data_IF_547812267403
#
_entry.id   IF_547812267403
#
_cell.length_a   1.000
_cell.length_b   1.000
_cell.length_c   1.000
_cell.angle_alpha   90.00
_cell.angle_beta   90.00
_cell.angle_gamma   90.00
#
_symmetry.space_group_name_H-M   'P 1'
#
loop_
_entity.id
_entity.type
_entity.pdbx_description
1 polymer ?
#
# COMPACT_ATOMS: atom_id res chain seq x y z
N UNK A 1 -0.54 21.91 24.45
CA UNK A 1 -0.37 20.72 25.45
C UNK A 1 -2.09 19.79 25.34
N UNK A 2 -1.38 18.43 24.89
CA UNK A 2 -2.28 17.50 24.64
C UNK A 2 -2.42 16.90 26.07
N UNK A 3 -3.53 16.17 26.59
CA UNK A 3 -4.08 15.56 27.35
C UNK A 3 -3.82 13.70 26.93
N UNK A 4 -3.78 13.23 25.55
CA UNK A 4 -3.61 12.30 25.05
C UNK A 4 -3.24 12.40 23.62
N UNK A 5 -2.50 11.39 23.04
CA UNK A 5 -2.20 10.92 22.05
C UNK A 5 -2.81 9.89 21.08
N UNK A 6 -3.15 9.90 20.04
CA UNK A 6 -3.57 8.85 19.42
C UNK A 6 -2.50 8.63 17.91
N UNK A 7 -1.90 7.30 17.89
CA UNK A 7 -1.71 6.88 16.66
C UNK A 7 -2.10 6.30 15.81
N UNK A 8 -1.68 5.83 14.29
CA UNK A 8 -2.13 5.36 13.88
C UNK A 8 -1.63 3.62 13.77
N UNK A 9 -0.44 3.33 14.41
CA UNK A 9 0.33 2.09 14.44
C UNK A 9 0.89 1.86 15.85
N UNK A 10 1.21 0.75 16.50
CA UNK A 10 1.84 0.68 17.55
C UNK A 10 3.77 1.06 17.01
N UNK A 11 4.12 1.07 15.79
CA UNK A 11 5.47 1.55 15.35
C UNK A 11 5.51 2.97 15.42
N UNK A 12 4.61 3.48 15.00
CA UNK A 12 4.37 5.37 15.05
C UNK A 12 4.15 5.52 16.98
N UNK A 13 3.74 4.57 17.95
CA UNK A 13 3.61 4.95 19.17
C UNK A 13 4.66 5.08 19.79
N UNK A 14 5.48 4.06 19.50
CA UNK A 14 6.94 3.69 19.73
C UNK A 14 8.02 4.72 19.65
N UNK A 15 8.04 5.31 18.26
CA UNK A 15 8.58 6.03 17.84
C UNK A 15 8.36 7.39 18.30
N UNK A 16 7.02 8.11 18.76
CA UNK A 16 6.67 9.04 19.11
C UNK A 16 7.13 9.25 20.92
N UNK A 17 7.17 7.91 21.38
CA UNK A 17 7.68 7.79 22.82
C UNK A 17 9.38 7.85 23.12
N UNK A 18 9.85 7.75 21.90
CA UNK A 18 11.50 7.31 21.43
C UNK A 18 11.84 9.00 21.85
N UNK A 19 10.94 9.94 21.56
CA UNK A 19 11.25 10.96 21.27
C UNK A 19 10.82 11.66 22.87
N UNK A 20 11.18 11.13 23.72
CA UNK A 20 10.43 11.26 25.26
C UNK A 20 9.01 12.48 25.38
N UNK A 21 8.50 11.91 24.59
CA UNK A 21 6.53 12.06 24.74
C UNK A 21 6.17 10.99 26.19
N UNK A 22 5.95 11.73 26.92
CA UNK A 22 5.64 11.61 28.55
C UNK A 22 3.90 11.34 28.51
N UNK A 23 3.23 12.20 27.31
CA UNK A 23 1.71 12.00 27.35
C UNK A 23 1.33 10.69 27.00
N UNK A 24 0.09 10.13 27.81
CA UNK A 24 -0.29 8.78 27.57
C UNK A 24 -1.04 9.15 25.95
N UNK A 25 -0.19 7.76 25.24
CA UNK A 25 -0.67 7.23 23.75
C UNK A 25 -1.08 6.32 23.59
N UNK A 26 -2.37 5.85 22.97
CA UNK A 26 -2.56 4.17 22.08
C UNK A 26 -2.76 4.77 20.77
N UNK A 27 -2.35 3.42 20.05
CA UNK A 27 -2.40 2.97 18.71
C UNK A 27 -3.85 2.49 18.25
N UNK A 28 -4.23 3.23 17.13
CA UNK A 28 -5.62 3.19 16.51
C UNK A 28 -5.44 3.60 15.16
N UNK A 29 -5.61 2.20 14.42
CA UNK A 29 -5.46 2.54 12.94
C UNK A 29 -6.21 3.39 12.75
N UNK A 30 -6.26 3.81 11.16
CA UNK A 30 -6.94 4.66 10.38
C UNK A 30 -8.12 4.36 9.77
N UNK A 31 -8.38 2.83 10.37
CA UNK A 31 -9.56 1.72 9.85
C UNK A 31 -9.40 1.89 7.90
N UNK A 32 -10.69 1.00 7.34
CA UNK A 32 -10.77 0.95 5.99
C UNK A 32 -12.66 0.84 5.90
N UNK A 33 -12.91 1.32 4.60
CA UNK A 33 -13.91 1.05 4.67
C UNK A 33 -14.09 -0.43 3.89
N UNK A 34 -14.50 -1.12 4.55
CA UNK A 34 -14.78 -2.54 3.52
C UNK A 34 -15.84 -2.26 2.35
N UNK A 35 -16.73 -1.73 2.24
CA UNK A 35 -17.71 -1.49 1.76
C UNK A 35 -17.29 -0.59 0.24
N UNK A 36 -16.19 0.08 0.16
CA UNK A 36 -15.64 0.98 -0.97
C UNK A 36 -14.92 0.32 -2.07
N UNK A 37 -14.41 -0.90 -1.31
CA UNK A 37 -13.69 -2.24 -1.64
C UNK A 37 -13.94 -3.03 -1.99
N UNK A 38 -13.41 -4.17 -2.47
CA UNK A 38 -13.78 -5.53 -3.11
C UNK A 38 -13.50 -5.36 -4.72
N UNK A 39 -13.95 -6.88 -4.88
CA UNK A 39 -13.79 -7.17 -6.68
C UNK A 39 -15.17 -6.52 -6.84
N UNK A 40 -15.04 -5.89 -8.56
CA UNK A 40 -16.16 -5.59 -9.33
C UNK A 40 -15.49 -5.77 -10.77
N UNK A 41 -15.82 -6.84 -11.37
CA UNK A 41 -15.54 -6.88 -12.63
C UNK A 41 -15.56 -5.62 -13.92
N UNK A 42 -16.53 -5.02 -13.55
CA UNK A 42 -16.81 -3.88 -14.52
C UNK A 42 -15.73 -2.50 -14.29
N UNK A 43 -15.50 -2.44 -12.56
CA UNK A 43 -14.27 -1.11 -12.24
C UNK A 43 -12.36 -2.22 -12.59
N UNK A 44 -12.79 -3.70 -13.01
CA UNK A 44 -11.36 -4.05 -12.99
C UNK A 44 -11.34 -4.16 -14.88
N UNK A 45 -12.74 -3.79 -15.43
CA UNK A 45 -12.32 -3.34 -17.21
C UNK A 45 -12.12 -1.99 -17.56
N UNK A 46 -12.98 -1.56 -16.80
CA UNK A 46 -13.26 0.16 -16.70
C UNK A 46 -11.20 0.00 -16.65
N UNK A 47 -10.33 -0.12 -15.41
CA UNK A 47 -9.51 -0.12 -15.39
C UNK A 47 -8.23 -0.65 -16.25
N UNK A 48 -8.05 -1.56 -16.60
CA UNK A 48 -7.93 -2.11 -18.46
C UNK A 48 -7.81 -1.77 -19.06
N UNK A 49 -9.04 -0.93 -19.59
CA UNK A 49 -9.13 -0.78 -20.72
C UNK A 49 -8.80 0.73 -20.74
N UNK A 50 -8.74 1.56 -19.84
CA UNK A 50 -8.21 2.87 -19.61
C UNK A 50 -6.58 2.80 -19.96
N UNK A 51 -5.83 2.13 -19.27
CA UNK A 51 -4.67 1.76 -19.29
C UNK A 51 -4.10 0.92 -20.65
N UNK A 52 -4.83 0.50 -21.60
CA UNK A 52 -4.70 0.00 -22.65
C UNK A 52 -3.83 -1.69 -22.47
N UNK A 53 -4.64 -2.32 -21.25
CA UNK A 53 -3.69 -3.86 -20.72
C UNK A 53 -4.41 -4.58 -21.34
N UNK A 54 -3.84 -5.52 -22.18
CA UNK A 54 -3.52 -6.78 -23.60
C UNK A 54 -4.27 -7.44 -22.23
N UNK A 55 -5.11 -8.56 -22.94
CA UNK A 55 -5.80 -9.58 -22.31
C UNK A 55 -4.47 -10.56 -22.02
N UNK A 56 -4.45 -11.04 -21.13
CA UNK A 56 -3.12 -12.21 -20.39
C UNK A 56 -1.94 -11.66 -19.96
N UNK A 57 -1.83 -10.19 -19.81
CA UNK A 57 -0.74 -9.30 -19.85
C UNK A 57 -1.04 -9.23 -18.22
N UNK A 58 0.09 -9.63 -17.36
CA UNK A 58 0.62 -9.63 -16.04
C UNK A 58 0.58 -7.97 -15.80
N UNK A 59 -0.35 -7.38 -14.51
CA UNK A 59 0.20 -5.93 -14.06
C UNK A 59 0.15 -6.11 -12.89
N UNK A 60 1.03 -5.50 -12.26
CA UNK A 60 1.82 -4.61 -10.83
C UNK A 60 1.41 -3.00 -10.84
N UNK A 61 0.61 -2.85 -9.31
CA UNK A 61 0.72 -1.88 -9.02
C UNK A 61 1.24 -1.28 -7.72
N UNK A 62 1.25 0.07 -8.06
CA UNK A 62 1.76 1.02 -6.54
C UNK A 62 0.75 1.72 -6.55
N UNK A 63 0.66 2.58 -5.64
CA UNK A 63 -0.96 3.80 -4.80
C UNK A 63 0.51 4.19 -3.90
N UNK A 64 0.60 5.23 -4.17
CA UNK A 64 1.36 6.98 -3.64
C UNK A 64 1.86 7.83 -3.72
N UNK A 65 2.38 8.92 -2.80
CA UNK A 65 3.08 9.98 -3.45
C UNK A 65 4.43 10.04 -4.26
N UNK A 66 5.08 10.83 -5.05
CA UNK A 66 6.21 10.43 -5.58
C UNK A 66 7.56 10.64 -4.78
N UNK A 67 7.09 10.50 -3.72
CA UNK A 67 8.55 10.46 -2.31
C UNK A 67 9.42 9.53 -2.39
N UNK A 68 10.50 9.57 -2.52
CA UNK A 68 11.95 8.61 -2.54
C UNK A 68 11.58 7.38 -1.15
N UNK A 69 11.28 8.09 -0.53
CA UNK A 69 11.39 6.96 1.01
C UNK A 69 9.78 6.01 -0.02
N UNK A 70 9.00 6.01 -1.07
CA UNK A 70 8.28 5.29 -1.37
C UNK A 70 8.43 4.52 -2.02
N UNK A 71 10.10 4.23 -2.20
CA UNK A 71 10.52 3.41 -3.03
C UNK A 71 10.31 3.45 -4.65
N UNK A 72 10.13 4.54 -4.86
CA UNK A 72 10.06 4.53 -6.56
C UNK A 72 11.27 4.19 -7.61
N UNK A 73 12.40 4.52 -7.18
CA UNK A 73 13.51 3.67 -7.86
C UNK A 73 13.24 1.99 -7.75
N UNK A 74 13.38 1.09 -6.63
CA UNK A 74 13.24 0.10 -6.59
C UNK A 74 11.92 -0.64 -7.49
N UNK A 75 11.05 0.27 -7.26
CA UNK A 75 9.88 -0.42 -8.23
C UNK A 75 10.26 -0.44 -9.78
N UNK A 76 10.95 1.00 -10.34
CA UNK A 76 11.54 0.71 -11.64
C UNK A 76 12.35 -0.36 -11.90
N UNK A 77 13.50 -0.32 -10.82
CA UNK A 77 14.72 -2.08 -11.01
C UNK A 77 14.12 -2.82 -11.23
N UNK A 78 12.79 -3.26 -9.94
CA UNK A 78 11.81 -4.40 -10.53
C UNK A 78 11.29 -4.66 -11.74
N UNK A 79 10.85 -3.79 -12.38
CA UNK A 79 9.96 -3.27 -13.63
C UNK A 79 11.05 -3.82 -14.58
N UNK A 80 12.71 -3.13 -14.70
CA UNK A 80 13.66 -3.53 -15.65
C UNK A 80 13.87 -5.02 -15.75
N UNK A 81 13.67 -5.84 -15.04
CA UNK A 81 14.05 -7.00 -14.61
C UNK A 81 12.46 -8.25 -14.89
N UNK A 82 11.94 -7.24 -14.86
CA UNK A 82 10.43 -7.98 -15.68
C UNK A 82 9.89 -7.15 -17.01
N UNK A 83 10.99 -7.26 -18.05
CA UNK A 83 9.76 -6.83 -18.85
C UNK A 83 8.12 -6.84 -19.53
N UNK A 84 8.12 -8.40 -19.11
CA UNK A 84 6.30 -8.90 -19.86
C UNK A 84 5.91 -8.55 -18.95
N UNK A 85 5.74 -7.61 -17.99
CA UNK A 85 5.09 -7.34 -16.55
C UNK A 85 5.05 -5.76 -16.60
N UNK A 86 3.61 -5.13 -16.98
CA UNK A 86 3.32 -3.69 -16.67
C UNK A 86 3.17 -3.00 -15.54
N UNK A 87 4.03 -2.53 -15.07
CA UNK A 87 4.40 -1.47 -13.99
C UNK A 87 3.60 -0.49 -13.60
N UNK A 88 2.16 0.30 -13.09
CA UNK A 88 1.73 1.49 -13.09
C UNK A 88 1.92 1.79 -11.45
N UNK A 89 2.45 2.85 -11.21
CA UNK A 89 2.10 3.68 -9.70
C UNK A 89 1.48 4.72 -9.85
N UNK A 90 0.36 4.45 -9.17
CA UNK A 90 -1.03 5.34 -9.11
C UNK A 90 -0.13 6.19 -8.11
N UNK A 91 -0.36 7.77 -8.34
CA UNK A 91 -0.49 8.99 -7.35
C UNK A 91 0.52 10.12 -8.13
N UNK A 92 0.75 10.91 -7.36
CA UNK A 92 1.06 12.42 -7.71
C UNK A 92 1.42 13.39 -6.56
N UNK A 93 2.40 14.09 -6.52
CA UNK A 93 2.87 15.54 -6.16
C UNK A 93 3.58 16.38 -7.58
N UNK A 94 3.29 17.79 -6.39
CA UNK A 94 4.01 18.51 -7.21
C UNK A 94 5.37 18.19 -7.25
N UNK A 95 6.19 18.35 -8.71
CA UNK A 95 7.56 17.98 -9.09
C UNK A 95 8.57 18.66 -8.42
N UNK A 96 7.88 20.16 -7.76
CA UNK A 96 8.69 20.41 -7.50
C UNK A 96 9.70 20.51 -5.32
N UNK A 97 8.51 19.67 -5.60
CA UNK A 97 8.44 19.20 -3.86
C UNK A 97 9.35 18.02 -3.84
N UNK A 98 9.88 17.01 -4.69
CA UNK A 98 10.74 16.00 -5.02
C UNK A 98 12.03 16.32 -5.90
N UNK A 99 13.07 15.45 -5.50
CA UNK A 99 14.40 15.38 -5.35
C UNK A 99 14.59 15.25 -7.34
N UNK A 100 15.64 15.84 -7.85
CA UNK A 100 15.70 16.22 -9.81
C UNK A 100 15.91 14.30 -10.16
N UNK A 101 16.55 13.52 -8.87
CA UNK A 101 16.33 12.01 -9.77
C UNK A 101 14.91 11.47 -9.83
N UNK A 102 13.94 11.60 -8.53
CA UNK A 102 12.89 11.37 -8.61
C UNK A 102 12.16 12.07 -9.94
N UNK A 103 11.97 13.12 -9.84
CA UNK A 103 11.43 13.63 -11.02
C UNK A 103 12.28 13.27 -12.36
N UNK A 104 13.09 12.82 -12.77
CA UNK A 104 14.05 12.23 -13.76
C UNK A 104 13.51 11.21 -14.35
N UNK A 105 13.25 10.25 -13.13
CA UNK A 105 12.20 8.95 -13.20
C UNK A 105 10.92 8.92 -13.74
N UNK A 106 9.98 9.85 -12.86
CA UNK A 106 8.30 10.33 -13.00
C UNK A 106 8.43 10.72 -14.94
N UNK A 107 9.38 11.65 -14.67
CA UNK A 107 8.88 12.08 -16.37
C UNK A 107 9.66 11.74 -17.72
N UNK A 108 10.11 10.08 -17.52
CA UNK A 108 10.14 9.05 -18.65
C UNK A 108 12.26 8.88 -18.62
N UNK A 109 12.87 8.75 -17.41
CA UNK A 109 13.99 7.67 -17.02
C UNK A 109 13.41 6.71 -16.33
N UNK A 110 12.58 6.25 -17.33
CA UNK A 110 12.05 4.59 -16.41
C UNK A 110 12.16 3.40 -18.23
N UNK A 111 11.80 2.44 -17.73
CA UNK A 111 11.42 0.98 -18.92
C UNK A 111 9.86 1.88 -19.38
N UNK A 112 9.78 1.43 -20.65
CA UNK A 112 8.71 1.79 -21.65
C UNK A 112 7.71 0.37 -20.84
N UNK A 113 7.83 -0.32 -20.02
CA UNK A 113 6.73 -1.38 -19.38
C UNK A 113 6.34 -0.36 -17.85
N UNK A 114 7.05 0.77 -17.70
CA UNK A 114 6.69 1.07 -16.49
C UNK A 114 5.71 2.85 -16.72
N UNK A 115 4.71 3.01 -16.18
CA UNK A 115 4.09 4.55 -16.33
C UNK A 115 3.79 5.05 -14.70
N UNK A 116 3.14 6.02 -14.67
CA UNK A 116 3.71 7.36 -13.85
C UNK A 116 2.27 8.10 -14.50
N UNK A 117 1.33 7.64 -14.30
CA UNK A 117 -0.03 8.66 -15.08
C UNK A 117 -0.72 9.78 -14.19
N UNK A 118 -0.10 9.65 -12.86
CA UNK A 118 -0.87 10.56 -11.67
C UNK A 118 -2.02 9.77 -10.65
N UNK A 119 -2.28 10.99 -10.25
CA UNK A 119 -3.81 10.77 -9.18
C UNK A 119 -4.92 10.03 -9.98
N UNK A 120 -5.19 8.99 -9.26
CA UNK A 120 -6.69 8.14 -9.45
C UNK A 120 -7.55 8.22 -8.61
N UNK A 121 -8.94 7.75 -8.59
CA UNK A 121 -9.81 7.87 -7.59
C UNK A 121 -11.27 7.21 -8.48
N UNK A 122 -11.91 6.60 -7.97
CA UNK A 122 -13.23 6.01 -8.45
C UNK A 122 -12.91 4.66 -8.77
N UNK A 123 -13.64 4.70 -10.36
CA UNK A 123 -13.41 3.38 -10.77
C UNK A 123 -12.07 2.49 -11.37
N UNK A 124 -11.75 3.38 -11.60
CA UNK A 124 -10.28 3.61 -12.53
C UNK A 124 -9.28 2.94 -11.21
N UNK A 125 -9.32 4.06 -10.20
CA UNK A 125 -8.61 3.57 -9.32
C UNK A 125 -8.73 2.10 -8.10
N UNK A 126 -10.46 1.68 -8.02
CA UNK A 126 -10.50 0.83 -7.71
C UNK A 126 -10.44 -0.31 -7.99
N UNK A 127 -11.09 -0.73 -9.56
CA UNK A 127 -10.20 -1.69 -10.36
C UNK A 127 -9.22 -2.11 -10.71
N UNK A 128 -7.90 -1.06 -10.34
CA UNK A 128 -6.59 -1.12 -10.68
C UNK A 128 -6.32 -2.32 -8.65
N UNK A 129 -6.73 -1.65 -7.91
CA UNK A 129 -6.67 -2.61 -7.00
C UNK A 129 -7.22 -3.54 -6.51
N UNK A 130 -8.22 -4.37 -7.63
CA UNK A 130 -8.71 -5.27 -7.28
C UNK A 130 -8.68 -6.25 -8.83
N UNK A 131 -8.12 -5.91 -9.68
CA UNK A 131 -8.11 -6.05 -11.00
C UNK A 131 -6.59 -6.29 -11.61
N UNK A 132 -5.31 -5.70 -10.83
CA UNK A 132 -3.96 -5.97 -11.10
C UNK A 132 -3.75 -7.34 -10.71
N UNK A 133 -2.66 -7.86 -10.94
CA UNK A 133 -1.83 -9.23 -10.40
C UNK A 133 -1.45 -9.11 -9.14
N UNK A 134 -0.57 -7.59 -9.02
CA UNK A 134 -0.25 -8.00 -7.28
C UNK A 134 -0.07 -6.12 -7.34
N UNK A 135 -0.23 -6.03 -5.76
CA UNK A 135 -0.22 -4.62 -5.08
C UNK A 135 1.32 -4.48 -4.92
N UNK A 136 2.76 -3.95 -5.05
CA UNK A 136 3.52 -3.78 -4.42
C UNK A 136 4.43 -2.49 -3.84
N UNK A 137 4.35 -2.74 -2.93
CA UNK A 137 4.70 -1.24 -1.98
C UNK A 137 5.76 -1.71 -1.42
N UNK A 138 7.18 -0.89 -2.45
CA UNK A 138 8.44 -1.04 -1.51
C UNK A 138 8.89 0.10 -0.91
N UNK A 139 7.98 0.58 -0.04
CA UNK A 139 8.32 2.03 0.75
C UNK A 139 9.46 1.60 1.72
N UNK A 140 10.30 2.31 1.93
CA UNK A 140 10.93 3.03 3.33
C UNK A 140 10.49 3.01 4.65
N UNK A 141 9.63 3.69 4.42
CA UNK A 141 9.41 4.02 5.60
C UNK A 141 7.66 4.49 5.66
N UNK A 142 6.84 4.36 6.46
CA UNK A 142 5.39 4.13 6.92
C UNK A 142 5.40 4.70 7.84
N UNK A 143 3.96 5.26 8.26
CA UNK A 143 2.95 5.28 9.55
C UNK A 143 2.37 4.19 10.10
N UNK A 144 1.62 3.54 8.69
CA UNK A 144 0.78 2.64 9.30
C UNK A 144 0.39 1.97 7.40
N UNK A 145 0.80 2.75 6.13
CA UNK A 145 0.46 2.17 5.59
C UNK A 145 -1.10 1.99 4.71
N UNK A 146 -1.41 3.15 4.83
CA UNK A 146 -3.34 2.54 4.57
C UNK A 146 -3.71 2.13 3.16
N UNK A 147 -3.02 2.72 2.26
CA UNK A 147 -2.63 2.12 0.68
C UNK A 147 -2.59 0.32 0.64
N UNK A 148 -1.88 0.06 1.80
CA UNK A 148 -2.10 -1.36 1.62
C UNK A 148 -3.01 -1.96 2.67
N UNK A 149 -3.75 -1.79 3.26
CA UNK A 149 -5.17 -1.91 3.45
C UNK A 149 -6.00 -1.83 2.65
N UNK A 150 -6.16 -0.99 1.79
CA UNK A 150 -6.74 -0.86 0.52
C UNK A 150 -6.63 -1.82 0.02
N UNK A 151 -5.22 -2.12 -0.50
CA UNK A 151 -5.37 -3.45 -1.43
C UNK A 151 -5.78 -4.70 -0.44
N UNK A 152 -5.85 -4.81 0.50
CA UNK A 152 -6.01 -5.79 1.39
C UNK A 152 -8.23 -6.13 1.45
N UNK A 153 -8.23 -5.38 1.56
CA UNK A 153 -9.86 -5.08 1.30
C UNK A 153 -10.56 -5.34 -0.43
N UNK A 154 -9.46 -5.14 -1.10
CA UNK A 154 -9.82 -5.41 -2.75
C UNK A 154 -9.50 -6.74 -2.97
N UNK A 155 -9.19 -8.15 -2.07
CA UNK A 155 -8.72 -9.05 -2.46
C UNK A 155 -7.12 -9.14 -3.27
N UNK A 156 -6.51 -8.16 -2.67
CA UNK A 156 -5.39 -8.18 -3.86
C UNK A 156 -4.07 -9.02 -2.85
N UNK A 157 -3.48 -9.53 -4.32
CA UNK A 157 -1.69 -9.89 -3.85
C UNK A 157 -0.82 -8.42 -2.76
N UNK A 158 -0.30 -8.94 -2.18
CA UNK A 158 0.40 -7.37 -1.65
C UNK A 158 1.78 -7.98 -1.32
N UNK A 159 3.09 -7.28 -1.99
CA UNK A 159 4.34 -7.24 -1.66
C UNK A 159 4.67 -5.93 -1.27
N UNK A 160 5.69 -6.58 -0.31
CA UNK A 160 5.69 -4.98 0.73
C UNK A 160 7.81 -5.37 1.19
N UNK A 161 8.26 -4.17 1.13
CA UNK A 161 9.08 -4.20 1.98
C UNK A 161 9.27 -4.85 3.66
N UNK A 162 10.09 -5.27 3.76
CA UNK A 162 9.86 -5.47 5.25
C UNK A 162 10.54 -4.89 6.52
N UNK A 163 9.54 -3.70 7.08
CA UNK A 163 9.71 -2.77 8.00
C UNK A 163 9.38 -2.96 8.92
N UNK A 164 9.37 -2.09 10.20
CA UNK A 164 8.69 -2.30 11.55
C UNK A 164 7.60 -1.51 11.44
N UNK A 165 7.27 -1.36 10.53
CA UNK A 165 5.31 -1.06 10.70
C UNK A 165 4.91 -2.09 11.00
N UNK A 166 4.78 -2.92 9.93
CA UNK A 166 4.13 -4.11 9.84
C UNK A 166 4.26 -4.60 10.86
N UNK A 167 4.97 -5.10 11.68
CA UNK A 167 5.02 -5.75 12.49
C UNK A 167 3.46 -5.49 13.72
N UNK A 168 3.73 -7.04 13.85
CA UNK A 168 1.94 -7.31 14.90
C UNK A 168 0.92 -7.00 13.74
N UNK A 169 0.95 -6.86 12.62
CA UNK A 169 -0.41 -7.04 11.80
C UNK A 169 -0.70 -7.25 10.24
N UNK A 170 0.74 -7.20 9.92
CA UNK A 170 0.85 -7.83 8.74
C UNK A 170 2.21 -9.35 8.78
N UNK A 171 1.90 -10.23 8.13
CA UNK A 171 2.59 -11.31 8.34
C UNK A 171 2.95 -12.10 7.25
N UNK A 172 3.38 -13.12 7.20
CA UNK A 172 3.99 -14.04 5.77
C UNK A 172 3.04 -14.78 5.29
N UNK A 173 1.67 -15.04 5.85
CA UNK A 173 0.49 -15.53 5.86
C UNK A 173 -0.60 -14.49 4.98
N UNK A 174 -0.03 -13.32 5.03
CA UNK A 174 -1.22 -12.30 4.55
C UNK A 174 -0.47 -11.45 3.33
N UNK A 175 0.72 -11.43 3.57
CA UNK A 175 1.36 -10.55 2.86
C UNK A 175 2.87 -11.39 1.73
N UNK A 176 4.03 -10.66 1.13
CA UNK A 176 5.30 -11.40 0.49
C UNK A 176 5.79 -10.10 0.77
N UNK A 177 7.22 -10.22 1.44
CA UNK A 177 7.31 -9.85 1.57
C UNK A 177 9.06 -9.71 1.05
N UNK A 178 10.02 -8.51 1.11
CA UNK A 178 11.34 -8.36 0.49
C UNK A 178 12.33 -7.17 1.21
N UNK A 179 13.40 -7.49 1.24
CA UNK A 179 14.39 -6.90 1.41
C UNK A 179 15.02 -5.94 0.42
N UNK A 180 15.17 -6.32 -0.64
CA UNK A 180 15.60 -6.04 -2.22
C UNK A 180 15.30 -6.81 -3.56
N UNK A 181 15.85 -5.77 -4.28
CA UNK A 181 15.01 -5.81 -5.77
C UNK A 181 15.19 -7.48 -6.46
N UNK A 182 15.80 -8.42 -5.82
CA UNK A 182 16.03 -9.71 -6.06
C UNK A 182 14.60 -10.65 -5.44
N UNK A 183 14.77 -10.44 -4.43
CA UNK A 183 13.65 -10.58 -3.33
C UNK A 183 12.07 -10.45 -3.63
N UNK A 184 11.82 -9.15 -4.47
CA UNK A 184 10.70 -8.31 -4.72
C UNK A 184 10.20 -8.89 -6.56
N UNK A 185 11.22 -9.28 -6.67
CA UNK A 185 11.25 -10.24 -7.89
C UNK A 185 10.76 -11.46 -8.64
N UNK A 186 11.30 -12.31 -7.24
CA UNK A 186 10.70 -13.57 -7.03
C UNK A 186 9.41 -13.59 -5.93
N UNK A 187 9.14 -12.78 -5.30
CA UNK A 187 8.09 -12.64 -5.04
C UNK A 187 6.96 -12.22 -6.05
N UNK A 188 6.97 -11.12 -7.23
CA UNK A 188 6.20 -11.00 -8.08
C UNK A 188 5.76 -12.23 -8.81
N UNK A 189 7.13 -12.59 -9.18
CA UNK A 189 7.06 -13.73 -10.50
C UNK A 189 6.54 -15.19 -9.63
N UNK A 190 6.05 -15.56 -8.69
CA UNK A 190 5.50 -16.45 -7.65
C UNK A 190 3.96 -16.20 -7.49
N UNK A 191 3.69 -15.21 -7.67
CA UNK A 191 2.29 -14.39 -7.81
C UNK A 191 1.60 -14.80 -9.07
N UNK A 192 2.26 -14.14 -10.05
CA UNK A 192 2.20 -14.41 -11.10
C UNK A 192 1.82 -15.82 -11.87
N UNK A 193 2.76 -16.16 -11.81
CA UNK A 193 3.04 -17.68 -11.70
C UNK A 193 1.89 -18.44 -11.26
N UNK A 194 0.93 -18.33 -9.69
CA UNK A 194 0.02 -18.86 -9.54
C UNK A 194 0.54 -19.29 -8.28
N UNK A 195 1.88 -19.62 -8.10
CA UNK A 195 2.58 -20.43 -7.20
C UNK A 195 2.51 -19.82 -5.27
N UNK A 196 1.75 -18.69 -5.56
CA UNK A 196 1.42 -18.02 -3.99
C UNK A 196 0.04 -17.61 -3.72
N UNK A 197 -0.68 -17.25 -3.13
CA UNK A 197 -2.37 -16.94 -2.87
C UNK A 197 -2.71 -16.51 -1.49
N UNK A 198 -1.99 -15.46 -0.80
CA UNK A 198 -2.59 -14.75 0.53
C UNK A 198 -3.79 -13.97 0.42
N UNK A 199 -4.64 -13.68 -0.48
CA UNK A 199 -5.29 -12.90 -0.99
C UNK A 199 -6.49 -12.77 0.27
N UNK A 200 -7.01 -14.25 1.00
CA UNK A 200 -8.18 -14.25 1.79
C UNK A 200 -7.31 -13.81 3.10
N UNK A 201 -5.98 -14.21 3.22
CA UNK A 201 -5.83 -14.05 4.60
C UNK A 201 -5.18 -12.58 5.05
N UNK A 202 -5.04 -11.72 3.54
CA UNK A 202 -5.15 -10.26 3.51
C UNK A 202 -5.98 -9.50 4.18
N UNK A 203 -7.35 -10.29 3.44
CA UNK A 203 -8.48 -9.65 3.52
C UNK A 203 -8.95 -9.60 4.93
N UNK A 204 -8.64 -10.39 5.49
CA UNK A 204 -9.25 -10.64 7.32
C UNK A 204 -8.39 -9.85 8.04
N UNK A 205 -7.17 -9.51 7.86
CA UNK A 205 -6.32 -8.54 8.04
C UNK A 205 -6.84 -6.77 7.58
N UNK A 206 -7.36 -7.11 6.82
CA UNK A 206 -8.34 -5.60 6.48
C UNK A 206 -9.69 -5.72 6.93
N UNK A 207 -10.28 -6.93 7.61
CA UNK A 207 -11.79 -6.72 8.46
C UNK A 207 -11.25 -6.65 9.29
N UNK A 208 -10.10 -7.03 9.77
CA UNK A 208 -9.89 -6.96 11.47
C UNK A 208 -9.51 -5.52 11.72
N UNK A 209 -9.85 -4.44 10.96
CA UNK A 209 -9.22 -2.80 10.91
C UNK A 209 -10.43 -1.94 10.48
N UNK A 210 -11.31 -2.43 9.90
CA UNK A 210 -12.92 -1.93 9.37
C UNK A 210 -12.84 -0.63 10.23
N UNK A 211 -13.69 0.50 9.46
CA UNK A 211 -14.11 1.78 10.11
C UNK A 211 -14.87 1.50 11.40
N UNK A 212 -15.80 0.36 11.30
CA UNK A 212 -16.41 0.06 12.17
C UNK A 212 -15.94 -0.26 13.47
N UNK A 213 -15.27 -1.31 13.25
CA UNK A 213 -14.17 -1.87 14.60
C UNK A 213 -13.27 -0.71 15.12
N UNK A 214 -12.68 0.35 14.52
CA UNK A 214 -11.56 1.22 14.57
C UNK A 214 -12.58 2.71 15.63
N UNK A 215 -14.02 2.75 15.01
CA UNK A 215 -14.97 3.65 15.74
C UNK A 215 -15.03 3.40 17.00
N UNK A 216 -15.08 1.75 17.59
CA UNK A 216 -15.28 1.51 18.31
C UNK A 216 -14.37 1.61 19.49
N UNK A 217 -13.15 1.35 19.06
CA UNK A 217 -11.38 1.59 19.76
C UNK A 217 -11.81 3.14 20.19
N UNK A 218 -11.82 4.16 18.76
CA UNK A 218 -11.65 5.60 19.39
C UNK A 218 -12.86 5.82 20.51
N UNK A 219 -14.16 5.21 20.44
CA UNK A 219 -14.98 5.85 21.67
C UNK A 219 -14.43 5.11 23.06
N UNK A 220 -13.69 4.03 23.02
CA UNK A 220 -13.16 3.79 23.68
C UNK A 220 -11.91 4.30 24.39
N UNK A 221 -11.08 4.81 23.63
CA UNK A 221 -9.91 5.49 24.33
C UNK A 221 -10.13 7.29 24.36
N UNK A 222 -11.80 7.68 23.82
CA UNK A 222 -12.16 8.67 24.62
C UNK A 222 -12.86 8.74 25.88
N UNK A 223 -13.55 7.74 26.06
CA UNK A 223 -14.15 7.16 27.14
C UNK A 223 -13.05 7.07 28.18
N UNK A 224 -12.16 6.24 27.87
CA UNK A 224 -10.80 6.50 28.88
C UNK A 224 -10.39 8.02 29.68
N UNK A 225 -10.07 9.21 28.56
CA UNK A 225 -9.28 10.40 28.89
C UNK A 225 -10.31 11.29 29.25
N UNK A 226 -11.67 11.03 29.40
CA UNK A 226 -12.59 11.36 29.92
C UNK A 226 -13.58 11.38 31.23
N UNK A 227 -12.43 10.14 31.37
CA UNK A 227 -13.09 9.41 32.67
C UNK A 227 -15.09 8.86 32.75
N UNK A 228 -15.54 8.63 31.65
CA UNK A 228 -16.63 8.13 31.72
C UNK A 228 -16.79 7.04 31.70
#
# INVERSE_FOLDING_TARGET
>A
KADYVITPSEYSKKLIQSYGVTTPIIAVSNGIDLKKYGKDPRKEEVFRDYFGIKEGQPVVICAGLYFQRKGIEDFVKVAEKMPHVRFIWLGSISKWLIPKKIRDIVNGKHPDNVSFPGYFKGAVFQGAMSGANAFFFPSYEETEGIVVLEAFASHQHVVLRDIPVYEGWVDDKSASFGHNVDEFVVALQDIIDGKVDKREEGYKVAESRSIDDVAQKLVEAYKEVLEI
#
